data_IF_640035912546
#
_entry.id   IF_640035912546
#
_cell.length_a   1.000
_cell.length_b   1.000
_cell.length_c   1.000
_cell.angle_alpha   90.00
_cell.angle_beta   90.00
_cell.angle_gamma   90.00
#
_symmetry.space_group_name_H-M   'P 1'
#
loop_
_entity.id
_entity.type
_entity.pdbx_description
1 polymer ?
#
# COMPACT_ATOMS: atom_id res chain seq x y z
N UNK A 1 26.39 3.46 -4.29
CA UNK A 1 27.00 4.72 -5.60
C UNK A 1 28.34 4.62 -5.51
N UNK A 2 28.51 4.97 -6.81
CA UNK A 2 30.13 5.30 -7.51
C UNK A 2 30.82 6.43 -7.34
N UNK A 3 32.10 7.32 -6.79
CA UNK A 3 32.41 8.61 -6.77
C UNK A 3 33.07 8.74 -8.63
N UNK A 4 32.09 9.60 -9.17
CA UNK A 4 32.94 10.01 -10.75
C UNK A 4 34.18 10.85 -10.67
N UNK A 5 35.48 9.91 -10.83
CA UNK A 5 36.73 10.73 -10.63
C UNK A 5 37.01 11.65 -12.16
N UNK A 6 36.65 11.23 -13.13
CA UNK A 6 36.92 12.07 -14.49
C UNK A 6 35.77 11.86 -14.87
N UNK A 7 35.54 13.28 -15.48
CA UNK A 7 34.21 13.62 -16.31
C UNK A 7 35.65 13.18 -17.56
N UNK A 8 34.59 12.19 -18.61
CA UNK A 8 35.20 12.08 -19.76
C UNK A 8 34.66 13.01 -20.80
N UNK A 9 35.79 13.94 -21.03
CA UNK A 9 35.02 15.21 -22.22
C UNK A 9 34.21 14.83 -23.21
N UNK A 10 33.48 14.21 -23.22
CA UNK A 10 32.54 13.45 -24.48
C UNK A 10 31.07 13.69 -24.13
N UNK A 11 30.34 14.40 -24.29
CA UNK A 11 28.91 14.15 -24.34
C UNK A 11 28.13 12.99 -23.95
N UNK A 12 28.36 12.67 -22.89
CA UNK A 12 27.53 11.72 -22.01
C UNK A 12 26.39 12.40 -21.67
N UNK A 13 24.95 11.96 -22.09
CA UNK A 13 23.42 12.28 -21.65
C UNK A 13 23.77 12.60 -20.05
N UNK A 14 23.63 13.03 -19.25
CA UNK A 14 23.58 12.83 -17.47
C UNK A 14 22.29 13.75 -17.06
N UNK A 15 22.21 13.21 -15.77
CA UNK A 15 21.09 14.45 -15.43
C UNK A 15 21.66 14.03 -13.61
N UNK A 16 21.58 15.55 -13.18
CA UNK A 16 22.06 15.69 -11.55
C UNK A 16 20.58 15.77 -11.31
N UNK A 17 20.50 14.97 -10.39
CA UNK A 17 19.31 14.62 -9.21
C UNK A 17 19.35 15.60 -7.54
N UNK A 18 18.67 16.86 -7.80
CA UNK A 18 18.70 17.52 -6.20
C UNK A 18 18.28 16.30 -5.17
N UNK A 19 18.73 16.52 -4.41
CA UNK A 19 18.66 15.80 -2.95
C UNK A 19 18.64 16.63 -1.80
N UNK A 20 17.14 16.12 -0.39
CA UNK A 20 17.92 17.03 0.88
C UNK A 20 17.16 15.47 2.27
N UNK A 21 18.20 15.64 3.08
CA UNK A 21 17.84 14.81 4.18
C UNK A 21 16.50 15.26 5.07
N UNK A 22 15.70 14.68 5.15
CA UNK A 22 14.97 14.76 6.03
C UNK A 22 15.36 13.94 7.55
N UNK A 23 15.44 14.87 8.68
CA UNK A 23 15.65 14.22 9.72
C UNK A 23 14.54 13.94 10.35
N UNK A 24 14.26 12.70 11.08
CA UNK A 24 13.01 11.74 11.92
C UNK A 24 13.87 11.69 13.27
N UNK A 25 14.39 12.43 14.35
CA UNK A 25 15.24 12.07 15.74
C UNK A 25 14.57 10.67 16.74
N UNK A 26 12.84 11.01 16.13
CA UNK A 26 12.39 9.52 16.76
C UNK A 26 12.32 8.15 16.38
N UNK A 27 12.97 7.67 14.98
CA UNK A 27 12.85 6.85 14.91
C UNK A 27 14.20 5.66 15.07
N UNK A 28 13.90 4.74 15.90
CA UNK A 28 15.09 4.33 16.09
C UNK A 28 16.24 3.86 14.76
N UNK A 29 15.49 3.45 13.93
CA UNK A 29 16.67 2.58 12.52
C UNK A 29 16.67 3.53 11.84
N UNK A 30 16.16 4.63 11.13
CA UNK A 30 16.67 5.54 10.35
C UNK A 30 16.42 6.98 10.31
N UNK A 31 17.31 7.53 11.19
CA UNK A 31 17.09 8.91 11.94
C UNK A 31 17.31 10.16 10.96
N UNK A 32 17.83 9.57 9.49
CA UNK A 32 17.95 10.46 8.23
C UNK A 32 17.45 9.89 7.14
N UNK A 33 16.63 10.28 6.05
CA UNK A 33 15.70 9.42 5.00
C UNK A 33 16.23 10.60 4.02
N UNK A 34 17.30 10.36 3.27
CA UNK A 34 17.65 11.21 1.72
C UNK A 34 15.70 11.29 1.12
N UNK A 35 15.76 12.04 0.51
CA UNK A 35 14.67 12.23 -0.80
C UNK A 35 15.43 12.90 -2.07
N UNK A 36 15.31 11.95 -3.08
CA UNK A 36 15.69 12.53 -4.26
C UNK A 36 14.34 12.93 -4.92
N UNK A 37 15.09 13.85 -6.11
CA UNK A 37 13.71 14.59 -6.44
C UNK A 37 14.04 14.70 -8.46
N UNK A 38 13.66 13.57 -8.71
CA UNK A 38 13.78 13.48 -10.23
C UNK A 38 12.86 14.10 -11.32
N UNK A 39 11.99 14.74 -10.50
CA UNK A 39 10.73 15.56 -11.03
C UNK A 39 11.47 17.39 -11.68
N UNK A 40 12.81 17.25 -11.09
CA UNK A 40 13.39 18.93 -10.92
C UNK A 40 13.50 19.10 -12.35
N UNK A 41 12.72 20.10 -12.69
CA UNK A 41 13.29 20.27 -14.82
C UNK A 41 14.50 20.76 -14.70
N UNK A 42 15.47 20.44 -15.69
CA UNK A 42 17.12 20.87 -16.40
C UNK A 42 16.92 22.17 -16.79
N UNK A 43 17.91 22.66 -17.43
CA UNK A 43 17.90 23.72 -18.57
C UNK A 43 17.15 23.56 -19.71
N UNK A 44 17.13 22.75 -19.65
CA UNK A 44 16.09 21.85 -21.23
C UNK A 44 14.75 22.42 -20.57
N UNK A 45 13.93 22.59 -19.60
CA UNK A 45 12.64 22.56 -18.85
C UNK A 45 12.32 21.37 -18.88
N UNK A 46 12.75 20.14 -18.71
CA UNK A 46 12.65 18.94 -18.84
C UNK A 46 13.22 18.01 -17.47
N UNK A 47 12.41 17.43 -17.00
CA UNK A 47 12.86 16.47 -15.56
C UNK A 47 12.73 15.17 -16.13
N UNK A 48 13.97 14.31 -15.36
CA UNK A 48 13.89 12.64 -15.58
C UNK A 48 12.47 12.06 -15.88
N UNK A 49 11.68 12.30 -14.64
CA UNK A 49 10.83 12.06 -14.30
C UNK A 49 9.68 12.28 -15.80
N UNK A 50 9.93 13.90 -16.21
CA UNK A 50 8.91 13.61 -17.59
C UNK A 50 9.34 12.89 -18.58
N UNK A 51 10.83 12.32 -18.93
CA UNK A 51 10.78 11.54 -19.78
C UNK A 51 10.66 10.17 -19.32
N UNK A 52 11.07 9.53 -18.61
CA UNK A 52 11.39 8.15 -18.44
C UNK A 52 9.62 7.82 -18.39
N UNK A 53 9.73 6.28 -19.00
CA UNK A 53 8.50 5.69 -18.92
C UNK A 53 8.49 4.84 -17.73
N UNK A 54 7.20 5.03 -17.31
CA UNK A 54 6.51 4.50 -15.47
C UNK A 54 6.74 2.99 -16.03
N UNK A 55 6.99 2.45 -17.19
CA UNK A 55 6.45 0.32 -17.08
C UNK A 55 5.36 0.01 -16.75
N UNK A 56 4.25 0.67 -16.49
CA UNK A 56 2.66 0.34 -15.64
C UNK A 56 2.90 0.17 -14.38
N UNK A 57 1.49 -0.69 -14.49
CA UNK A 57 1.13 -1.53 -13.29
C UNK A 57 1.09 -3.21 -13.22
N UNK A 58 2.40 -3.98 -12.42
CA UNK A 58 2.35 -4.94 -12.80
C UNK A 58 2.02 -6.52 -12.25
N UNK A 59 2.05 -5.53 -10.40
CA UNK A 59 1.11 -6.28 -9.64
C UNK A 59 -0.36 -6.34 -9.36
N UNK A 60 -1.01 -7.01 -8.34
CA UNK A 60 -1.94 -6.72 -8.15
C UNK A 60 -2.24 -5.41 -7.17
N UNK A 61 -3.41 -4.95 -7.21
CA UNK A 61 -3.67 -3.51 -5.91
C UNK A 61 -3.70 -4.12 -4.65
N UNK A 62 -3.43 -3.29 -3.68
CA UNK A 62 -3.28 -3.77 -2.34
C UNK A 62 -4.34 -4.52 -1.72
N UNK A 63 -5.91 -3.90 -2.09
CA UNK A 63 -7.19 -3.78 -2.12
C UNK A 63 -7.33 -5.87 -2.04
N UNK A 64 -6.92 -6.26 -3.45
CA UNK A 64 -7.25 -7.44 -3.54
C UNK A 64 -6.09 -8.43 -3.09
N UNK A 65 -4.72 -7.87 -2.40
CA UNK A 65 -3.75 -8.50 -1.50
C UNK A 65 -4.14 -8.72 -0.38
N UNK A 66 -4.87 -7.78 0.26
CA UNK A 66 -5.56 -8.16 1.45
C UNK A 66 -6.88 -8.58 1.95
N UNK A 67 -7.71 -9.06 0.69
CA UNK A 67 -8.73 -9.68 0.72
C UNK A 67 -7.96 -11.49 1.00
N UNK A 68 -6.93 -11.60 -0.17
CA UNK A 68 -6.87 -12.98 0.03
C UNK A 68 -5.66 -13.23 0.89
N UNK A 69 -5.41 -12.19 1.77
CA UNK A 69 -4.78 -12.55 2.58
C UNK A 69 -5.74 -12.55 3.99
N UNK A 70 -6.80 -12.49 4.01
CA UNK A 70 -7.73 -12.38 5.06
C UNK A 70 -8.19 -13.90 4.50
N UNK A 71 -8.54 -14.83 3.83
CA UNK A 71 -8.60 -16.02 3.36
C UNK A 71 -8.03 -17.21 4.05
N UNK A 72 -6.81 -17.20 4.36
CA UNK A 72 -5.77 -17.96 4.78
C UNK A 72 -6.65 -18.11 6.76
N UNK A 73 -6.20 -19.04 7.07
CA UNK A 73 -6.76 -19.30 8.56
C UNK A 73 -4.68 -18.59 9.26
N UNK A 74 -4.00 -19.41 8.57
CA UNK A 74 -2.95 -18.85 9.15
C UNK A 74 -2.42 -17.81 8.38
N UNK A 75 -2.12 -16.37 8.83
CA UNK A 75 -1.47 -15.43 7.94
C UNK A 75 -0.19 -14.91 8.73
N UNK A 76 0.60 -14.61 7.51
CA UNK A 76 1.78 -13.09 8.37
C UNK A 76 1.99 -11.93 7.01
N UNK A 77 2.62 -10.89 7.85
CA UNK A 77 3.28 -10.06 6.82
C UNK A 77 5.00 -9.97 7.31
N UNK A 78 5.76 -9.38 6.11
CA UNK A 78 6.78 -9.00 6.59
C UNK A 78 7.10 -7.70 5.05
N UNK A 79 8.40 -7.53 5.37
CA UNK A 79 9.42 -5.92 4.77
C UNK A 79 10.39 -6.57 3.70
N UNK A 80 10.40 -6.38 2.64
CA UNK A 80 11.81 -6.26 2.37
C UNK A 80 12.65 -5.34 2.61
N UNK A 81 13.67 -5.41 3.43
CA UNK A 81 14.45 -4.73 3.61
C UNK A 81 15.45 -3.78 2.86
N UNK A 82 15.07 -2.65 2.53
CA UNK A 82 15.46 -1.90 1.47
C UNK A 82 15.59 -2.08 0.11
N UNK A 83 14.47 -2.96 -0.23
CA UNK A 83 14.45 -3.22 -1.43
C UNK A 83 14.79 -2.75 -2.83
N UNK A 84 14.38 -1.30 -3.01
CA UNK A 84 15.14 -0.33 -4.10
C UNK A 84 16.43 -0.43 -4.05
N UNK A 85 17.41 -0.54 -2.91
CA UNK A 85 19.18 -0.51 -2.80
C UNK A 85 19.65 -1.48 -3.01
N UNK A 86 18.77 -3.05 -3.17
CA UNK A 86 19.06 -4.04 -3.93
C UNK A 86 19.16 -4.74 -5.34
N UNK A 87 18.49 -3.87 -5.70
CA UNK A 87 18.64 -3.78 -7.30
C UNK A 87 19.54 -2.94 -7.94
N UNK A 88 19.96 -3.75 -9.09
CA UNK A 88 20.94 -2.52 -9.85
C UNK A 88 20.39 -2.27 -10.51
N UNK A 89 20.92 -1.04 -11.33
CA UNK A 89 20.71 0.04 -12.28
C UNK A 89 21.72 -0.65 -13.49
N UNK A 90 21.17 -0.66 -14.55
CA UNK A 90 22.11 -1.18 -15.97
C UNK A 90 23.36 -0.10 -15.91
N UNK A 91 24.74 -0.35 -16.34
CA UNK A 91 25.57 0.88 -16.22
C UNK A 91 25.36 1.97 -16.93
N UNK A 92 24.59 2.21 -18.51
CA UNK A 92 24.75 2.88 -18.88
C UNK A 92 22.99 3.47 -18.90
N UNK A 93 22.41 3.72 -17.82
CA UNK A 93 21.52 4.49 -16.91
C UNK A 93 21.87 5.46 -16.12
N UNK A 94 23.07 4.75 -15.50
CA UNK A 94 23.79 5.31 -14.22
C UNK A 94 24.28 6.61 -14.27
N UNK A 95 24.42 7.10 -15.54
CA UNK A 95 25.02 8.68 -15.43
C UNK A 95 23.57 9.80 -15.34
N UNK A 96 22.20 8.94 -15.59
CA UNK A 96 20.84 9.81 -15.75
C UNK A 96 20.67 9.77 -14.06
N UNK A 97 21.19 9.37 -12.93
CA UNK A 97 21.21 8.67 -11.94
C UNK A 97 22.23 9.62 -10.66
N UNK A 98 22.65 11.09 -11.33
CA UNK A 98 23.85 11.28 -10.83
C UNK A 98 23.30 12.33 -9.36
N UNK A 99 24.25 12.68 -8.34
CA UNK A 99 24.00 13.20 -7.00
C UNK A 99 25.52 14.09 -7.24
N UNK A 100 25.13 15.13 -6.66
CA UNK A 100 26.32 16.26 -5.89
C UNK A 100 26.18 15.80 -4.33
N UNK A 101 27.40 16.02 -4.25
CA UNK A 101 27.74 15.91 -2.53
C UNK A 101 28.95 16.61 -2.17
N UNK A 102 28.85 17.32 -0.54
CA UNK A 102 30.71 17.47 0.04
C UNK A 102 30.07 17.34 1.43
N UNK A 103 31.04 16.92 2.00
CA UNK A 103 30.58 16.77 3.82
C UNK A 103 31.03 17.92 4.71
N UNK A 104 31.48 18.87 3.96
CA UNK A 104 31.30 19.97 4.99
C UNK A 104 31.20 21.12 3.92
N UNK A 105 30.94 22.73 4.16
CA UNK A 105 30.74 23.65 3.47
C UNK A 105 31.74 24.25 2.64
N UNK A 106 33.36 23.80 3.12
CA UNK A 106 34.40 23.92 2.62
C UNK A 106 35.12 23.02 1.79
N UNK A 107 34.29 21.55 1.95
CA UNK A 107 34.87 20.49 1.06
C UNK A 107 34.26 20.70 -0.31
N UNK A 108 35.19 20.18 -1.89
CA UNK A 108 34.94 20.10 -2.66
C UNK A 108 33.77 19.58 -3.09
N UNK A 109 32.72 20.19 -3.51
CA UNK A 109 31.72 19.42 -4.57
C UNK A 109 32.34 18.32 -5.19
N UNK A 110 31.31 16.75 -5.11
CA UNK A 110 31.95 15.60 -5.54
C UNK A 110 30.45 15.32 -6.33
N UNK A 111 30.73 14.48 -7.64
CA UNK A 111 29.93 13.89 -8.15
C UNK A 111 29.72 12.30 -7.91
N UNK A 112 28.88 11.83 -7.73
CA UNK A 112 28.24 10.24 -7.55
C UNK A 112 26.85 10.03 -8.13
N UNK A 113 27.34 8.41 -8.72
CA UNK A 113 26.21 7.50 -9.33
C UNK A 113 25.91 6.77 -8.75
N UNK A 114 24.49 6.84 -8.60
CA UNK A 114 23.52 5.27 -7.98
C UNK A 114 23.50 4.64 -8.89
N UNK A 115 24.15 3.02 -8.30
CA UNK A 115 24.05 1.86 -8.77
C UNK A 115 22.54 0.76 -9.03
N UNK A 116 21.74 1.31 -8.01
CA UNK A 116 20.72 1.14 -7.66
C UNK A 116 19.16 1.83 -8.09
N UNK A 117 18.05 1.29 -8.11
CA UNK A 117 17.22 1.44 -8.12
C UNK A 117 16.85 2.76 -7.23
N UNK A 118 16.65 3.81 -8.08
CA UNK A 118 16.23 5.09 -6.93
C UNK A 118 15.33 5.51 -6.61
N UNK A 119 14.59 5.70 -5.25
CA UNK A 119 13.26 6.42 -4.82
C UNK A 119 13.38 7.23 -5.50
N UNK A 120 11.95 7.57 -5.95
CA UNK A 120 11.80 9.37 -6.39
C UNK A 120 12.17 9.63 -7.89
N UNK A 121 12.41 8.49 -8.79
CA UNK A 121 12.20 7.98 -10.13
C UNK A 121 10.94 7.56 -10.48
N UNK A 122 10.19 7.51 -11.47
CA UNK A 122 8.64 7.11 -11.83
C UNK A 122 9.00 5.68 -12.22
N UNK A 123 10.35 5.30 -12.79
CA UNK A 123 10.41 4.10 -13.23
C UNK A 123 10.62 2.91 -11.99
N UNK A 124 11.13 4.15 -10.36
CA UNK A 124 11.60 2.68 -9.43
C UNK A 124 10.32 1.72 -9.14
N UNK A 125 9.43 1.89 -8.61
CA UNK A 125 8.37 0.86 -8.72
C UNK A 125 8.36 0.10 -9.40
N UNK A 126 7.91 0.15 -11.13
CA UNK A 126 7.98 -1.20 -11.89
C UNK A 126 9.47 -2.07 -11.76
N UNK A 127 10.46 -1.50 -11.91
CA UNK A 127 11.24 -1.78 -12.00
C UNK A 127 11.96 -3.01 -10.50
N UNK A 128 11.44 -2.72 -9.58
CA UNK A 128 11.57 -3.68 -8.40
C UNK A 128 10.43 -4.62 -8.21
N UNK A 129 8.95 -4.47 -8.36
CA UNK A 129 8.05 -5.61 -8.74
C UNK A 129 7.99 -5.96 -10.00
N UNK A 130 8.90 -5.51 -10.95
CA UNK A 130 9.22 -6.73 -12.06
C UNK A 130 10.65 -7.45 -11.78
N UNK A 131 11.29 -6.75 -10.91
CA UNK A 131 12.31 -7.80 -10.37
C UNK A 131 12.18 -9.46 -9.51
N UNK A 132 10.67 -9.07 -8.73
CA UNK A 132 9.88 -9.69 -7.89
C UNK A 132 10.14 -10.94 -8.70
N UNK A 133 8.86 -10.15 -9.75
CA UNK A 133 8.64 -11.02 -11.34
C UNK A 133 9.20 -11.80 -11.97
N UNK A 134 10.36 -11.26 -12.48
CA UNK A 134 11.51 -12.05 -12.86
C UNK A 134 12.32 -13.59 -11.93
N UNK A 135 12.63 -13.00 -10.64
CA UNK A 135 12.82 -13.79 -9.77
C UNK A 135 12.01 -15.25 -9.37
N UNK A 136 10.44 -15.01 -9.01
CA UNK A 136 9.34 -15.98 -9.30
C UNK A 136 9.59 -16.76 -10.55
N UNK A 137 9.70 -16.36 -11.65
CA UNK A 137 9.64 -17.47 -12.95
C UNK A 137 10.88 -18.40 -13.05
N UNK A 138 11.86 -17.54 -12.28
CA UNK A 138 13.67 -18.28 -12.44
C UNK A 138 13.70 -19.35 -11.17
N UNK A 139 13.60 -18.89 -10.34
CA UNK A 139 13.10 -19.95 -8.92
C UNK A 139 12.14 -20.72 -8.90
N UNK A 140 11.04 -20.91 -9.33
CA UNK A 140 9.74 -21.53 -9.21
C UNK A 140 10.16 -22.94 -9.35
N UNK A 141 10.70 -23.98 -9.73
CA UNK A 141 10.83 -25.08 -9.40
C UNK A 141 11.92 -25.42 -8.41
N UNK A 142 12.71 -24.20 -7.93
CA UNK A 142 13.50 -24.96 -6.24
C UNK A 142 12.18 -23.69 -5.44
N UNK A 143 11.41 -23.02 -5.00
CA UNK A 143 10.48 -22.68 -4.44
C UNK A 143 9.37 -22.23 -4.80
N UNK A 144 8.43 -23.73 -5.19
CA UNK A 144 7.03 -23.74 -5.58
C UNK A 144 6.01 -22.87 -4.84
N UNK A 145 5.87 -22.23 -3.67
CA UNK A 145 5.30 -22.45 -2.71
C UNK A 145 5.20 -20.78 -2.28
N UNK A 146 6.55 -20.01 -2.54
CA UNK A 146 7.22 -18.62 -2.31
C UNK A 146 7.20 -18.40 -4.32
N UNK A 147 6.82 -18.69 -5.19
CA UNK A 147 6.93 -18.17 -6.30
C UNK A 147 5.41 -17.57 -6.63
N UNK A 148 4.22 -18.14 -6.34
CA UNK A 148 3.07 -17.38 -6.78
C UNK A 148 3.28 -16.64 -5.93
N UNK A 149 3.37 -15.88 -4.69
CA UNK A 149 3.78 -15.30 -3.75
C UNK A 149 3.87 -14.19 -3.92
N UNK A 150 5.52 -14.46 -4.33
CA UNK A 150 6.27 -13.12 -5.43
C UNK A 150 5.09 -12.95 -6.29
N UNK A 151 4.42 -13.41 -6.95
CA UNK A 151 3.53 -12.57 -7.53
C UNK A 151 2.53 -11.94 -7.58
N UNK A 152 1.94 -12.33 -6.67
CA UNK A 152 0.65 -12.08 -6.76
C UNK A 152 0.09 -10.96 -5.14
N UNK A 153 1.33 -11.46 -4.32
CA UNK A 153 1.36 -11.06 -2.73
C UNK A 153 1.78 -9.77 -2.17
N UNK A 154 2.98 -9.73 -3.33
CA UNK A 154 3.44 -8.29 -2.74
C UNK A 154 2.93 -6.94 -3.68
N UNK A 155 3.18 -6.07 -2.47
CA UNK A 155 2.92 -4.44 -2.68
C UNK A 155 3.81 -3.86 -1.94
N UNK A 156 4.20 -3.19 -3.40
CA UNK A 156 5.52 -3.29 -3.17
C UNK A 156 6.67 -3.85 -2.51
N UNK A 157 7.64 -3.20 -1.08
CA UNK A 157 8.30 -3.93 -0.14
C UNK A 157 7.69 -4.73 0.83
N UNK A 158 6.12 -4.42 1.06
CA UNK A 158 5.48 -5.83 1.70
C UNK A 158 4.92 -6.96 1.28
N UNK A 159 5.18 -8.15 2.06
CA UNK A 159 4.34 -9.12 1.75
C UNK A 159 3.32 -9.34 2.61
N UNK A 160 1.97 -9.88 1.95
CA UNK A 160 0.98 -10.28 2.61
C UNK A 160 0.42 -11.62 2.52
N UNK A 161 0.45 -12.75 3.25
CA UNK A 161 0.31 -14.28 2.57
C UNK A 161 0.06 -14.60 3.79
N UNK A 162 -0.44 -16.37 3.22
CA UNK A 162 -0.66 -17.33 4.69
C UNK A 162 -0.73 -18.66 3.82
N UNK A 163 -1.43 -19.51 4.69
CA UNK A 163 -1.82 -20.74 4.37
C UNK A 163 -2.50 -21.74 5.25
N UNK A 164 -3.13 -22.63 5.02
CA UNK A 164 -4.63 -23.82 5.52
C UNK A 164 -3.61 -24.33 7.13
N UNK A 165 -2.27 -24.40 7.22
CA UNK A 165 -1.96 -25.12 8.30
C UNK A 165 -0.57 -23.70 8.95
N UNK A 166 -0.79 -24.07 9.83
CA UNK A 166 0.94 -23.67 10.54
C UNK A 166 2.06 -24.17 9.87
N UNK A 167 1.96 -25.18 9.63
CA UNK A 167 3.32 -26.36 9.16
C UNK A 167 3.10 -25.45 7.37
N UNK A 168 2.23 -25.72 6.79
CA UNK A 168 2.49 -24.99 5.43
C UNK A 168 3.01 -23.42 5.87
N UNK A 169 2.59 -22.55 6.76
CA UNK A 169 3.06 -21.15 6.99
C UNK A 169 4.22 -21.12 7.22
N UNK A 170 5.01 -22.19 8.00
CA UNK A 170 6.17 -22.29 8.36
C UNK A 170 7.26 -22.55 7.11
N UNK A 171 6.57 -23.50 6.11
CA UNK A 171 7.15 -23.81 5.28
C UNK A 171 7.17 -23.04 3.88
N UNK A 172 5.95 -22.07 3.54
CA UNK A 172 6.23 -21.05 3.40
C UNK A 172 6.81 -19.64 3.58
N UNK A 173 7.47 -19.40 4.22
CA UNK A 173 8.14 -18.19 5.24
C UNK A 173 9.44 -18.86 5.06
N UNK A 174 10.09 -20.47 4.86
CA UNK A 174 11.20 -20.30 4.73
C UNK A 174 11.62 -20.34 3.11
N UNK A 175 10.70 -21.07 2.27
CA UNK A 175 10.95 -21.03 1.09
C UNK A 175 10.78 -19.01 0.65
N UNK A 176 10.06 -18.33 0.85
CA UNK A 176 10.23 -16.61 0.73
C UNK A 176 11.05 -16.37 1.27
N UNK A 177 11.58 -16.86 2.24
CA UNK A 177 12.97 -15.92 2.93
C UNK A 177 14.45 -16.65 1.76
N UNK A 178 14.40 -17.90 1.61
CA UNK A 178 14.89 -18.62 0.29
C UNK A 178 14.94 -18.41 -0.85
N UNK A 179 13.77 -17.68 -1.43
CA UNK A 179 13.56 -17.18 -2.87
C UNK A 179 14.27 -15.58 -3.14
N UNK A 180 13.83 -15.20 -2.06
CA UNK A 180 14.29 -13.79 -1.75
C UNK A 180 16.31 -13.61 -1.43
N UNK A 181 16.42 -14.60 -0.98
CA UNK A 181 17.95 -14.58 -0.91
C UNK A 181 18.81 -15.09 -1.90
N UNK A 182 18.20 -15.57 -2.90
CA UNK A 182 18.33 -15.78 -4.22
C UNK A 182 18.49 -14.02 -5.02
N UNK A 183 17.38 -13.20 -4.87
CA UNK A 183 17.72 -12.14 -5.31
C UNK A 183 18.81 -11.43 -4.66
N UNK A 184 19.55 -11.33 -3.39
CA UNK A 184 20.09 -10.59 -2.71
C UNK A 184 19.35 -9.94 -1.48
N UNK A 185 17.70 -10.43 -1.35
CA UNK A 185 17.06 -9.72 -0.67
C UNK A 185 16.75 -10.34 0.51
N UNK A 186 16.63 -9.38 1.78
CA UNK A 186 16.12 -10.20 2.87
C UNK A 186 14.75 -9.74 3.96
N UNK A 187 14.06 -10.75 4.48
CA UNK A 187 12.64 -10.08 4.32
C UNK A 187 13.14 -9.69 6.30
N UNK A 188 11.83 -8.82 6.88
CA UNK A 188 12.47 -8.20 7.95
C UNK A 188 10.82 -7.93 8.61
N UNK A 189 10.17 -7.59 9.71
CA UNK A 189 9.63 -7.17 10.53
C UNK A 189 8.19 -7.96 10.13
N UNK A 190 8.14 -8.98 10.80
CA UNK A 190 7.39 -10.09 10.52
C UNK A 190 6.13 -9.45 11.28
N UNK A 191 4.79 -9.48 11.06
CA UNK A 191 3.64 -9.41 11.78
C UNK A 191 3.32 -7.80 12.10
N UNK A 192 3.36 -6.91 10.88
CA UNK A 192 2.50 -5.64 11.06
C UNK A 192 1.42 -5.42 9.71
N UNK A 193 0.32 -5.37 10.57
CA UNK A 193 -0.96 -4.99 9.50
C UNK A 193 -0.95 -3.34 9.82
N UNK A 194 -1.61 -2.79 8.51
CA UNK A 194 -1.98 -1.83 8.41
C UNK A 194 -3.54 -1.93 7.83
N UNK A 195 -4.68 -0.52 8.08
CA UNK A 195 -6.14 -1.38 7.98
C UNK A 195 -6.49 -0.54 6.29
N UNK A 196 -6.12 -0.90 5.39
CA UNK A 196 -6.71 -0.43 4.20
C UNK A 196 -8.26 -0.97 3.77
N UNK A 197 -8.60 -1.91 4.36
CA UNK A 197 -9.68 -2.70 4.03
C UNK A 197 -11.16 -1.64 4.78
N UNK A 198 -10.79 -0.76 5.79
CA UNK A 198 -11.52 0.26 6.01
C UNK A 198 -12.01 -0.20 7.16
N UNK A 199 -11.95 -1.11 7.42
CA UNK A 199 -12.45 -1.89 8.92
C UNK A 199 -12.47 -0.80 10.15
N UNK A 200 -12.34 0.16 10.02
CA UNK A 200 -12.32 1.17 11.18
C UNK A 200 -13.30 2.03 10.60
N UNK A 201 -13.41 2.08 9.47
CA UNK A 201 -14.53 2.78 8.84
C UNK A 201 -15.49 3.63 9.46
N UNK A 202 -15.97 3.23 9.85
CA UNK A 202 -16.70 4.31 11.08
C UNK A 202 -16.11 5.24 12.03
N UNK A 203 -15.00 4.81 12.75
CA UNK A 203 -14.27 5.74 13.40
C UNK A 203 -13.71 6.54 12.34
N UNK A 204 -12.98 6.30 11.07
CA UNK A 204 -12.26 7.33 10.04
C UNK A 204 -13.41 8.42 9.96
N UNK A 205 -14.60 8.01 9.49
CA UNK A 205 -15.64 8.95 8.85
C UNK A 205 -16.09 10.01 9.86
N UNK A 206 -16.25 9.37 11.06
CA UNK A 206 -16.41 10.24 12.36
C UNK A 206 -15.24 11.70 11.97
N UNK A 207 -14.00 11.20 11.93
CA UNK A 207 -12.50 12.24 11.70
C UNK A 207 -12.98 12.97 10.67
N UNK A 208 -13.42 12.20 9.25
CA UNK A 208 -13.20 12.89 7.96
C UNK A 208 -14.73 13.72 8.09
N UNK A 209 -15.61 13.79 8.56
CA UNK A 209 -17.48 14.62 8.93
C UNK A 209 -16.60 15.69 9.61
N UNK A 210 -15.69 15.12 10.91
CA UNK A 210 -15.17 16.54 11.44
C UNK A 210 -14.32 17.99 10.61
N UNK A 211 -13.15 16.51 10.07
CA UNK A 211 -12.29 18.06 9.19
C UNK A 211 -13.30 18.40 7.80
N UNK A 212 -13.93 17.84 7.10
CA UNK A 212 -15.14 18.68 6.08
C UNK A 212 -15.70 20.22 7.25
N UNK A 213 -16.06 19.61 8.27
CA UNK A 213 -16.84 20.78 8.99
C UNK A 213 -15.67 22.01 9.02
N UNK A 214 -14.38 21.34 9.95
CA UNK A 214 -13.35 22.68 9.72
C UNK A 214 -13.17 23.45 8.02
N UNK A 215 -13.07 22.77 7.27
CA UNK A 215 -13.03 23.32 5.96
C UNK A 215 -14.14 24.20 5.19
N UNK A 216 -15.03 23.73 5.96
CA UNK A 216 -16.48 24.52 5.85
C UNK A 216 -16.25 26.11 6.51
N UNK A 217 -15.16 26.16 7.56
CA UNK A 217 -15.14 28.03 8.31
C UNK A 217 -13.53 28.34 7.52
N UNK A 218 -13.44 28.13 6.43
CA UNK A 218 -12.30 28.52 6.06
C UNK A 218 -11.21 29.17 6.99
N UNK A 219 -10.83 28.07 8.23
CA UNK A 219 -9.85 28.45 9.04
C UNK A 219 -8.47 27.96 8.34
N UNK A 220 -7.41 29.17 8.82
CA UNK A 220 -5.95 28.48 8.31
C UNK A 220 -5.54 27.83 9.45
N UNK A 221 -4.02 26.80 8.95
CA UNK A 221 -3.74 26.27 9.97
C UNK A 221 -2.78 26.58 11.31
N UNK A 222 -2.79 27.92 11.09
CA UNK A 222 -1.91 29.01 12.04
C UNK A 222 -2.81 28.79 13.48
N UNK A 223 -4.62 29.01 12.69
CA UNK A 223 -5.71 29.69 13.60
C UNK A 223 -6.10 28.65 14.57
N UNK A 224 -5.82 29.30 15.85
CA UNK A 224 -6.87 28.23 16.79
C UNK A 224 -8.05 27.79 16.72
N UNK A 225 -8.65 26.85 16.81
CA UNK A 225 -9.94 26.19 16.60
C UNK A 225 -10.51 26.49 18.02
N UNK A 226 -11.85 27.03 17.44
CA UNK A 226 -12.89 27.46 18.71
C UNK A 226 -13.10 26.27 19.59
N UNK A 227 -13.16 26.86 20.86
CA UNK A 227 -12.77 26.64 22.30
C UNK A 227 -13.90 24.76 22.17
N UNK A 228 -15.22 24.97 21.72
CA UNK A 228 -16.20 23.76 21.61
C UNK A 228 -15.84 22.48 20.39
N UNK A 229 -14.98 23.31 19.46
CA UNK A 229 -14.75 22.13 18.65
C UNK A 229 -13.36 21.29 18.52
N UNK A 230 -12.41 22.26 19.31
CA UNK A 230 -11.28 21.51 20.08
C UNK A 230 -11.65 20.64 21.04
N UNK A 231 -12.92 20.87 22.14
CA UNK A 231 -13.16 19.65 22.95
C UNK A 231 -14.05 18.71 21.87
N UNK A 232 -14.44 18.71 20.92
CA UNK A 232 -15.57 17.78 20.28
C UNK A 232 -14.30 16.80 19.73
N UNK A 233 -12.85 17.63 19.15
CA UNK A 233 -11.69 17.09 18.71
C UNK A 233 -11.30 16.27 19.71
N UNK A 234 -10.86 16.52 21.14
CA UNK A 234 -10.24 16.16 22.34
C UNK A 234 -10.78 14.92 22.66
N UNK A 235 -12.05 14.72 22.65
CA UNK A 235 -13.52 13.60 23.63
C UNK A 235 -13.30 12.40 22.00
N UNK A 236 -13.15 13.31 20.73
CA UNK A 236 -13.10 12.16 19.27
C UNK A 236 -11.60 10.92 19.88
N UNK A 237 -10.74 12.11 20.41
CA UNK A 237 -8.94 11.10 20.99
C UNK A 237 -8.66 10.58 21.58
N UNK A 238 -10.14 10.79 22.95
CA UNK A 238 -10.17 9.76 23.65
C UNK A 238 -10.96 9.03 23.59
N UNK A 239 -12.16 8.62 22.79
CA UNK A 239 -12.85 7.70 22.21
C UNK A 239 -11.51 7.02 21.27
N UNK A 240 -11.11 7.37 20.24
CA UNK A 240 -10.02 6.94 19.70
C UNK A 240 -8.96 5.97 20.50
N UNK A 241 -8.88 5.55 21.54
CA UNK A 241 -8.07 5.44 22.41
C UNK A 241 -8.55 3.52 22.86
N UNK A 242 -9.80 3.70 22.23
CA UNK A 242 -10.74 2.20 22.50
C UNK A 242 -10.47 2.04 21.43
N UNK A 243 -10.24 2.15 20.25
CA UNK A 243 -9.85 1.70 18.68
C UNK A 243 -9.05 0.44 19.30
N UNK A 244 -8.07 0.50 19.68
CA UNK A 244 -6.97 -0.60 20.03
C UNK A 244 -7.28 -1.79 20.74
N UNK A 245 -9.24 -1.78 20.97
CA UNK A 245 -10.13 -3.10 21.78
C UNK A 245 -10.61 -3.78 20.62
N UNK A 246 -10.29 -3.06 19.34
CA UNK A 246 -11.41 -3.91 18.73
C UNK A 246 -10.86 -5.23 17.40
N UNK A 247 -11.04 -6.46 17.98
CA UNK A 247 -10.58 -7.72 18.02
C UNK A 247 -11.89 -8.03 16.61
N UNK A 248 -10.60 -7.53 15.14
CA UNK A 248 -12.20 -8.07 13.68
C UNK A 248 -11.10 -9.73 13.57
N UNK A 249 -12.00 -10.77 13.48
CA UNK A 249 -11.92 -11.82 12.79
C UNK A 249 -10.90 -11.87 11.60
N UNK A 250 -9.54 -12.23 11.00
CA UNK A 250 -9.13 -12.04 10.00
C UNK A 250 -9.32 -13.11 9.13
N UNK A 251 -9.82 -14.36 9.11
CA UNK A 251 -10.11 -15.47 8.27
C UNK A 251 -11.33 -14.79 7.77
N UNK A 252 -12.00 -14.55 6.86
CA UNK A 252 -13.32 -14.06 6.48
C UNK A 252 -14.20 -15.16 5.67
N UNK A 253 -13.13 -16.75 5.30
CA UNK A 253 -14.57 -17.50 4.83
C UNK A 253 -13.89 -18.54 5.53
N UNK A 254 -15.12 -19.65 6.11
CA UNK A 254 -14.61 -20.67 6.95
C UNK A 254 -14.23 -21.69 6.35
N UNK A 255 -13.09 -22.04 6.73
CA UNK A 255 -11.99 -23.32 5.96
C UNK A 255 -12.94 -24.75 5.20
N UNK A 256 -13.79 -25.11 6.30
CA UNK A 256 -14.86 -26.33 5.64
C UNK A 256 -16.15 -25.26 5.52
N UNK A 257 -16.15 -24.05 4.72
CA UNK A 257 -17.48 -23.96 4.30
C UNK A 257 -18.07 -24.68 2.88
N UNK A 258 -18.86 -25.06 3.08
CA UNK A 258 -19.54 -26.30 1.82
C UNK A 258 -20.59 -24.84 1.06
N UNK A 259 -20.59 -23.61 1.80
CA UNK A 259 -21.50 -22.56 0.91
C UNK A 259 -21.07 -21.20 1.52
N UNK A 260 -20.36 -20.60 0.93
CA UNK A 260 -19.62 -18.93 0.79
C UNK A 260 -21.06 -18.22 -0.23
N UNK A 261 -21.53 -17.32 0.29
CA UNK A 261 -22.22 -15.89 -0.10
C UNK A 261 -21.81 -14.35 0.90
N UNK A 262 -21.79 -13.75 -0.37
CA UNK A 262 -21.27 -11.92 0.04
C UNK A 262 -23.01 -11.11 -0.16
N UNK A 263 -23.21 -10.64 0.89
CA UNK A 263 -24.01 -10.15 1.12
C UNK A 263 -23.86 -8.81 1.42
N UNK A 264 -24.34 -8.20 0.46
CA UNK A 264 -23.83 -6.11 0.50
C UNK A 264 -24.99 -5.42 1.06
N UNK A 265 -24.98 -4.35 2.27
CA UNK A 265 -25.47 -3.36 2.33
C UNK A 265 -25.01 -2.00 2.00
N UNK A 266 -25.79 -1.37 1.75
CA UNK A 266 -25.70 0.18 1.49
C UNK A 266 -26.77 1.11 2.63
N UNK A 267 -26.41 2.06 3.03
CA UNK A 267 -27.18 2.87 4.12
C UNK A 267 -26.65 5.08 3.85
N UNK A 268 -27.06 5.35 4.17
CA UNK A 268 -27.03 6.82 3.98
C UNK A 268 -27.33 7.69 5.09
N UNK A 269 -26.38 9.09 4.92
CA UNK A 269 -27.36 10.08 5.94
C UNK A 269 -26.87 11.40 5.21
N UNK A 270 -27.80 12.34 5.63
CA UNK A 270 -27.12 13.89 5.18
C UNK A 270 -25.77 13.92 5.02
N UNK A 271 -25.11 13.40 6.36
CA UNK A 271 -23.11 13.89 6.41
C UNK A 271 -22.65 12.80 5.66
N UNK A 272 -22.94 11.63 5.20
CA UNK A 272 -22.07 10.71 4.45
C UNK A 272 -22.92 9.05 3.81
N UNK A 273 -22.15 8.54 3.06
CA UNK A 273 -23.12 7.36 2.86
C UNK A 273 -21.82 6.34 2.93
N UNK A 274 -22.18 4.99 2.98
CA UNK A 274 -21.40 3.86 2.93
C UNK A 274 -22.00 2.89 2.41
N UNK A 275 -21.61 1.75 2.20
CA UNK A 275 -21.48 0.52 1.90
C UNK A 275 -20.16 -0.46 2.75
N UNK A 276 -21.16 -1.95 3.01
CA UNK A 276 -20.48 -2.68 3.99
C UNK A 276 -20.66 -4.28 2.87
N UNK A 277 -20.00 -5.41 3.16
CA UNK A 277 -19.66 -6.81 2.67
C UNK A 277 -19.73 -7.76 3.82
N UNK A 278 -20.15 -8.60 3.72
CA UNK A 278 -20.54 -9.55 4.73
C UNK A 278 -20.16 -10.80 3.87
N UNK A 279 -19.30 -11.75 4.42
CA UNK A 279 -19.23 -13.01 3.98
C UNK A 279 -19.99 -13.98 4.92
N UNK A 280 -21.33 -14.41 4.76
CA UNK A 280 -21.56 -15.81 5.40
C UNK A 280 -21.03 -16.90 4.80
N UNK A 281 -20.78 -18.02 5.63
CA UNK A 281 -20.16 -19.38 5.50
C UNK A 281 -20.58 -20.19 6.28
N UNK A 282 -21.37 -21.41 5.42
CA UNK A 282 -21.76 -22.25 5.90
C UNK A 282 -21.24 -24.12 6.15
N UNK A 283 -21.03 -23.91 7.21
CA UNK A 283 -20.12 -25.44 7.41
C UNK A 283 -21.22 -26.82 7.19
N UNK A 284 -20.33 -27.73 7.22
CA UNK A 284 -21.26 -28.83 6.97
C UNK A 284 -21.69 -29.68 7.94
N UNK A 285 -21.71 -28.99 8.92
CA UNK A 285 -22.74 -29.22 10.21
C UNK A 285 -24.03 -28.55 10.39
N UNK A 286 -24.09 -27.42 9.27
CA UNK A 286 -24.78 -26.80 9.18
C UNK A 286 -24.92 -25.70 9.80
N UNK A 287 -23.93 -25.28 10.88
CA UNK A 287 -23.26 -24.19 11.43
C UNK A 287 -23.04 -22.97 10.55
N UNK A 288 -23.78 -22.11 10.86
CA UNK A 288 -23.59 -20.22 9.67
C UNK A 288 -22.65 -19.55 10.27
N UNK A 289 -21.67 -18.81 9.97
CA UNK A 289 -21.03 -17.86 10.14
C UNK A 289 -20.92 -16.74 9.28
N UNK A 290 -20.99 -15.11 9.51
CA UNK A 290 -20.96 -14.31 8.81
C UNK A 290 -20.09 -13.79 9.45
N UNK A 291 -18.81 -12.59 8.63
CA UNK A 291 -18.00 -12.26 9.37
C UNK A 291 -17.87 -10.57 8.04
N UNK A 292 -17.46 -9.89 8.44
CA UNK A 292 -16.93 -8.39 7.94
C UNK A 292 -16.42 -8.70 6.92
N UNK A 293 -16.46 -8.49 5.38
CA UNK A 293 -15.07 -8.54 4.44
C UNK A 293 -14.18 -7.29 4.62
N UNK A 294 -15.42 -6.31 4.16
CA UNK A 294 -14.61 -4.76 3.93
C UNK A 294 -15.86 -3.96 4.15
N UNK A 295 -15.70 -2.83 4.21
CA UNK A 295 -16.30 -1.07 4.33
C UNK A 295 -16.05 -0.40 3.56
N UNK A 296 -16.88 0.59 2.70
CA UNK A 296 -16.24 1.81 2.41
C UNK A 296 -16.91 2.81 2.76
N UNK A 297 -17.09 4.12 2.76
CA UNK A 297 -17.59 5.01 3.27
C UNK A 297 -17.45 6.38 2.46
N UNK A 298 -18.43 7.15 2.09
CA UNK A 298 -17.69 8.60 1.31
C UNK A 298 -18.24 9.88 2.46
N UNK A 299 -18.13 10.54 2.59
CA UNK A 299 -18.38 12.06 3.07
C UNK A 299 -19.39 12.59 1.96
N UNK A 300 -20.82 13.27 2.38
CA UNK A 300 -21.73 13.58 1.10
C UNK A 300 -20.72 14.97 0.79
N UNK A 301 -21.52 15.49 -0.12
CA UNK A 301 -21.04 17.00 -0.92
C UNK A 301 -21.55 18.21 0.35
N UNK A 302 -20.79 18.46 0.60
CA UNK A 302 -20.89 20.70 0.70
C UNK A 302 -22.31 20.73 0.24
N UNK A 303 -22.68 20.72 -1.08
CA UNK A 303 -23.96 21.24 -1.51
C UNK A 303 -24.73 20.34 -1.42
N UNK A 304 -25.88 20.81 -0.67
CA UNK A 304 -26.89 19.73 -0.57
C UNK A 304 -27.52 18.81 -1.65
N UNK A 305 -27.76 17.51 -1.27
CA UNK A 305 -28.29 16.38 -2.46
C UNK A 305 -28.97 15.47 -1.64
N UNK A 306 -30.20 15.88 -2.41
CA UNK A 306 -31.58 15.17 -1.97
C UNK A 306 -31.06 13.75 -1.63
N UNK A 307 -31.54 13.29 -0.68
CA UNK A 307 -31.62 11.79 -0.05
C UNK A 307 -31.45 10.67 -0.91
N UNK A 308 -32.69 10.82 -1.65
CA UNK A 308 -32.68 9.58 -3.24
C UNK A 308 -31.16 9.20 -3.88
N UNK A 309 -30.63 10.80 -3.95
CA UNK A 309 -29.74 10.47 -4.55
C UNK A 309 -28.26 10.34 -3.75
N UNK A 310 -28.39 10.12 -2.50
CA UNK A 310 -27.42 9.88 -1.86
C UNK A 310 -27.46 8.70 -1.28
N UNK A 311 -28.42 7.90 -1.67
CA UNK A 311 -28.90 6.25 -1.42
C UNK A 311 -28.38 5.62 -3.06
N UNK A 312 -28.72 5.77 -3.79
CA UNK A 312 -28.21 5.88 -5.38
C UNK A 312 -26.50 5.89 -5.34
N UNK A 313 -25.84 6.94 -4.69
CA UNK A 313 -24.43 6.53 -4.56
C UNK A 313 -24.13 6.06 -3.61
N UNK A 314 -24.61 5.55 -2.60
CA UNK A 314 -24.34 4.41 -1.64
C UNK A 314 -24.46 3.13 -2.28
N UNK A 315 -25.41 2.84 -3.12
CA UNK A 315 -25.80 1.33 -4.12
C UNK A 315 -24.89 1.51 -5.08
N UNK A 316 -24.48 2.06 -5.75
CA UNK A 316 -22.82 2.16 -6.70
C UNK A 316 -21.78 1.73 -5.63
N UNK A 317 -22.24 2.62 -4.79
CA UNK A 317 -20.31 2.75 -4.33
C UNK A 317 -20.44 0.28 -3.78
N UNK A 318 -21.53 0.31 -3.06
CA UNK A 318 -21.87 -1.05 -2.78
C UNK A 318 -21.52 -1.89 -4.46
N UNK A 319 -22.21 -1.93 -5.15
CA UNK A 319 -21.85 -2.42 -6.73
C UNK A 319 -20.74 -2.40 -7.24
N UNK A 320 -19.87 -1.42 -6.88
CA UNK A 320 -18.36 -0.91 -7.00
C UNK A 320 -17.63 -1.80 -6.34
N UNK A 321 -17.80 -2.24 -5.04
CA UNK A 321 -17.32 -2.94 -3.99
C UNK A 321 -17.57 -4.12 -4.01
N UNK A 322 -18.76 -4.65 -4.09
CA UNK A 322 -18.81 -6.25 -4.69
C UNK A 322 -18.04 -6.30 -5.58
N UNK A 323 -18.14 -6.17 -6.98
CA UNK A 323 -17.44 -6.41 -7.99
C UNK A 323 -16.12 -6.18 -7.77
N UNK A 324 -15.05 -5.90 -7.13
CA UNK A 324 -14.11 -6.17 -6.78
C UNK A 324 -13.51 -7.30 -5.71
N UNK A 325 -14.44 -7.25 -4.51
CA UNK A 325 -14.49 -8.19 -3.51
C UNK A 325 -14.78 -9.88 -4.70
N UNK A 326 -15.80 -9.75 -5.45
CA UNK A 326 -15.83 -11.34 -6.26
C UNK A 326 -14.45 -11.23 -6.97
N UNK A 327 -14.03 -10.83 -7.72
CA UNK A 327 -12.55 -10.51 -8.40
C UNK A 327 -11.40 -11.08 -7.26
N UNK A 328 -11.20 -10.27 -6.53
CA UNK A 328 -10.32 -10.62 -5.75
C UNK A 328 -10.13 -12.30 -4.75
N UNK A 329 -11.78 -12.40 -4.58
CA UNK A 329 -11.85 -13.61 -3.78
C UNK A 329 -12.10 -14.87 -4.96
N UNK A 330 -12.16 -14.54 -6.50
CA UNK A 330 -11.87 -15.51 -7.64
C UNK A 330 -13.20 -15.82 -7.33
N UNK A 331 -14.76 -15.67 -7.11
CA UNK A 331 -15.23 -16.19 -6.71
C UNK A 331 -16.56 -15.69 -8.53
N UNK A 332 -16.90 -17.30 -9.02
CA UNK A 332 -17.75 -17.01 -10.23
C UNK A 332 -18.87 -16.31 -9.63
N UNK A 333 -19.77 -15.35 -10.40
CA UNK A 333 -20.87 -14.44 -10.49
C UNK A 333 -22.06 -15.53 -10.63
N UNK A 334 -22.50 -15.74 -9.10
CA UNK A 334 -23.75 -16.90 -9.37
C UNK A 334 -24.93 -15.64 -9.59
N UNK A 335 -25.35 -15.68 -10.79
CA UNK A 335 -26.56 -14.94 -11.44
C UNK A 335 -27.68 -15.24 -9.76
N UNK A 336 -28.30 -14.08 -9.05
CA UNK A 336 -29.36 -14.87 -7.98
C UNK A 336 -30.34 -15.28 -9.16
N UNK A 337 -30.92 -16.66 -9.50
CA UNK A 337 -31.97 -16.76 -10.19
C UNK A 337 -33.00 -16.58 -9.05
N UNK A 338 -33.80 -15.41 -8.92
CA UNK A 338 -34.99 -14.54 -8.59
C UNK A 338 -35.74 -14.99 -9.37
#
# INVERSE_FOLDING_TARGET
MKEVVAENNNSEIAYYMPHHGILRPEKSTTKLRVVFNATNPTSNGLSLNSIQYNGGLVQNDLFTIMIKFREHPYAFTADVKMMYRMILIHESQQPLLRILWKVSAEDPVKTFEMKTVTYGTVSAPFSATRTLLQLSREEEKNFPLAAPVLRENFYMDDVLCGAASLMEAKTLKNQLSGILKKGGMELHKWARLFDPLGLLGPVVARANIFMQSLWSLKIDWIDELLSERAKEWHRFLEDFNSVSSICIGRCIVHPQATRVELHGFADTSEKCYGAVIYCRSQSPDGATTVKLVTSKSRVAPVKSVAMPRLELCATVLLAKLMKRVETALQMSPRVPVE
#
